data_IF_575806255370
#
_entry.id   IF_575806255370
#
_cell.length_a   1.000
_cell.length_b   1.000
_cell.length_c   1.000
_cell.angle_alpha   90.00
_cell.angle_beta   90.00
_cell.angle_gamma   90.00
#
_symmetry.space_group_name_H-M   'P 1'
#
loop_
_entity.id
_entity.type
_entity.pdbx_description
1 polymer ?
#
# COMPACT_ATOMS: atom_id res chain seq x y z
N UNK A 1 -7.11 -13.49 47.67
CA UNK A 1 -6.91 -14.63 46.43
C UNK A 1 -7.21 -13.72 45.64
N UNK A 2 -8.37 -12.77 45.60
CA UNK A 2 -8.61 -12.25 44.01
C UNK A 2 -8.26 -11.00 43.82
N UNK A 3 -7.19 -10.60 44.79
CA UNK A 3 -6.57 -9.15 44.06
C UNK A 3 -5.21 -10.10 43.16
N UNK A 4 -4.54 -11.08 43.46
CA UNK A 4 -3.31 -11.55 42.13
C UNK A 4 -4.15 -12.24 40.96
N UNK A 5 -4.85 -12.59 40.65
CA UNK A 5 -5.55 -12.77 39.35
C UNK A 5 -6.11 -11.43 38.40
N UNK A 6 -6.18 -10.40 39.14
CA UNK A 6 -6.52 -9.45 38.08
C UNK A 6 -5.34 -8.70 37.51
N UNK A 7 -3.98 -9.07 38.64
CA UNK A 7 -2.62 -8.69 37.86
C UNK A 7 -2.16 -9.68 37.09
N UNK A 8 -2.12 -10.82 36.76
CA UNK A 8 -1.95 -11.94 35.41
C UNK A 8 -2.98 -11.36 34.03
N UNK A 9 -4.15 -10.96 34.63
CA UNK A 9 -5.56 -10.45 33.36
C UNK A 9 -4.88 -9.21 32.86
N UNK A 10 -4.15 -8.37 33.76
CA UNK A 10 -3.41 -7.22 33.24
C UNK A 10 -2.10 -6.90 32.59
N UNK A 11 -1.70 -7.95 33.07
CA UNK A 11 0.07 -8.53 32.52
C UNK A 11 -0.15 -9.11 31.50
N UNK A 12 -1.59 -9.24 30.72
CA UNK A 12 -1.86 -9.65 29.20
C UNK A 12 -2.68 -8.69 28.41
N UNK A 13 -2.66 -7.69 29.17
CA UNK A 13 -3.81 -6.72 28.42
C UNK A 13 -2.55 -5.53 28.29
N UNK A 14 -1.05 -5.78 28.87
CA UNK A 14 -0.18 -4.51 28.61
C UNK A 14 1.02 -4.56 27.41
N UNK A 15 0.76 -3.58 26.83
CA UNK A 15 1.24 -3.45 25.31
C UNK A 15 -0.25 -4.09 24.29
N UNK A 16 -1.08 -3.06 23.77
CA UNK A 16 -1.72 -3.21 22.43
C UNK A 16 -0.40 -2.70 21.53
N UNK A 17 0.03 -3.81 20.90
CA UNK A 17 1.07 -3.71 19.96
C UNK A 17 -0.01 -3.19 18.73
N UNK A 18 1.08 -1.83 18.50
CA UNK A 18 0.60 -1.16 17.29
C UNK A 18 0.91 -2.16 15.72
N UNK A 19 -0.27 -2.43 15.23
CA UNK A 19 -0.49 -3.71 14.17
C UNK A 19 0.35 -3.30 13.35
N UNK A 20 0.43 -2.18 12.62
CA UNK A 20 1.18 -1.24 12.05
C UNK A 20 2.91 -1.47 12.20
N UNK A 21 3.34 -1.27 13.63
CA UNK A 21 4.67 -1.54 13.95
C UNK A 21 5.09 -2.94 13.73
N UNK A 22 4.29 -3.70 14.49
CA UNK A 22 4.26 -5.40 14.25
C UNK A 22 5.15 -5.85 12.57
N UNK A 23 3.69 -5.42 11.85
CA UNK A 23 3.82 -6.03 10.86
C UNK A 23 4.93 -4.89 9.79
N UNK A 24 5.62 -3.46 10.13
CA UNK A 24 6.60 -3.14 9.57
C UNK A 24 8.13 -4.24 9.45
N UNK A 25 8.08 -4.69 11.01
CA UNK A 25 8.97 -5.98 11.32
C UNK A 25 8.80 -7.11 10.44
N UNK A 26 7.88 -7.49 10.45
CA UNK A 26 7.65 -9.10 8.95
C UNK A 26 8.03 -7.85 8.06
N UNK A 27 7.45 -7.12 7.66
CA UNK A 27 7.76 -6.82 5.91
C UNK A 27 8.99 -6.04 6.00
N UNK A 28 10.35 -5.62 6.87
CA UNK A 28 11.30 -5.65 6.55
C UNK A 28 12.52 -7.32 6.61
N UNK A 29 11.60 -8.17 7.37
CA UNK A 29 12.27 -8.93 7.12
C UNK A 29 12.06 -10.02 6.23
N UNK A 30 10.92 -9.56 5.32
CA UNK A 30 10.81 -10.27 4.20
C UNK A 30 11.33 -9.65 3.12
N UNK A 31 11.88 -8.39 2.96
CA UNK A 31 12.52 -7.74 2.46
C UNK A 31 13.88 -8.13 2.76
N UNK A 32 14.73 -8.49 3.93
CA UNK A 32 16.07 -8.74 4.02
C UNK A 32 15.87 -10.38 3.30
N UNK A 33 15.13 -11.55 3.37
CA UNK A 33 14.92 -12.48 2.75
C UNK A 33 14.88 -12.86 1.29
N UNK A 34 14.33 -11.25 0.77
CA UNK A 34 14.51 -11.42 -0.90
C UNK A 34 15.21 -10.37 -1.45
N UNK A 35 16.87 -10.55 -0.91
CA UNK A 35 18.09 -9.89 -0.80
C UNK A 35 17.93 -8.81 -2.82
N UNK A 36 17.37 -8.85 -3.62
CA UNK A 36 17.22 -8.62 -4.66
C UNK A 36 16.45 -7.78 -4.54
N UNK A 37 15.54 -7.58 -3.51
CA UNK A 37 14.55 -6.19 -3.72
C UNK A 37 14.65 -4.86 -3.27
N UNK A 38 15.84 -5.16 -2.37
CA UNK A 38 16.21 -3.52 -1.82
C UNK A 38 17.24 -3.24 -2.19
N UNK A 39 17.84 -2.81 -3.41
CA UNK A 39 18.59 -2.21 -3.63
C UNK A 39 18.44 -0.99 -3.67
N UNK A 40 17.81 -0.15 -2.63
CA UNK A 40 17.80 1.34 -2.67
C UNK A 40 19.21 1.94 -2.93
N UNK A 41 19.32 2.06 -4.49
CA UNK A 41 20.53 3.17 -4.86
C UNK A 41 20.16 4.46 -4.42
N UNK A 42 20.82 5.02 -3.50
CA UNK A 42 20.59 6.51 -3.03
C UNK A 42 20.73 7.21 -4.30
N UNK A 43 19.94 7.76 -5.04
CA UNK A 43 19.57 9.01 -6.08
C UNK A 43 20.16 9.86 -5.49
N UNK A 44 20.95 10.36 -6.80
CA UNK A 44 21.88 12.11 -6.30
C UNK A 44 20.72 12.81 -6.86
N UNK A 45 20.33 14.05 -6.45
CA UNK A 45 19.61 15.21 -6.64
C UNK A 45 20.04 15.87 -7.85
N UNK A 46 19.64 14.73 -9.42
CA UNK A 46 19.51 15.51 -10.51
C UNK A 46 17.82 15.32 -10.99
N UNK A 47 17.53 16.41 -11.11
CA UNK A 47 15.94 16.55 -11.64
C UNK A 47 15.60 15.57 -12.79
N UNK A 48 16.28 15.34 -13.60
CA UNK A 48 16.07 15.03 -14.07
C UNK A 48 15.17 12.98 -14.16
N UNK A 49 15.22 12.77 -13.11
CA UNK A 49 14.97 11.21 -12.11
C UNK A 49 15.49 9.92 -13.61
N UNK A 50 15.32 8.82 -13.06
CA UNK A 50 15.75 7.93 -13.10
C UNK A 50 15.06 6.73 -13.39
N UNK A 51 14.92 5.54 -14.39
CA UNK A 51 14.15 4.52 -14.59
C UNK A 51 14.27 3.95 -13.49
N UNK A 52 13.20 3.23 -12.78
CA UNK A 52 13.47 2.41 -11.56
C UNK A 52 13.69 1.13 -12.26
N UNK A 53 14.67 0.43 -11.41
CA UNK A 53 14.65 -1.38 -11.91
C UNK A 53 13.83 -2.25 -11.48
N UNK A 54 13.39 -3.13 -12.03
CA UNK A 54 12.34 -3.87 -11.52
C UNK A 54 12.59 -4.45 -9.82
N UNK A 55 11.69 -4.18 -9.01
CA UNK A 55 11.32 -4.56 -7.79
C UNK A 55 11.95 -3.67 -6.64
N UNK A 56 12.48 -2.40 -7.64
CA UNK A 56 13.25 -1.39 -6.61
C UNK A 56 11.96 -0.98 -5.59
N UNK A 57 11.02 -0.56 -6.10
CA UNK A 57 10.06 0.34 -5.34
C UNK A 57 8.78 -0.90 -5.00
N UNK A 58 8.93 -2.09 -4.38
CA UNK A 58 7.83 -3.34 -4.49
C UNK A 58 6.54 -2.73 -3.68
N UNK A 59 6.19 -1.73 -3.47
CA UNK A 59 5.20 -1.17 -2.62
C UNK A 59 4.27 -0.40 -4.10
N UNK A 60 4.98 0.29 -4.74
CA UNK A 60 4.28 1.15 -5.77
C UNK A 60 3.17 0.22 -6.41
N UNK A 61 2.17 1.26 -6.41
CA UNK A 61 0.92 0.69 -7.75
C UNK A 61 0.52 1.58 -7.99
N UNK A 62 -0.53 1.04 -9.07
CA UNK A 62 -1.45 2.23 -9.71
C UNK A 62 -2.77 2.05 -9.71
N UNK A 63 -3.59 2.86 -9.92
CA UNK A 63 -4.95 2.62 -9.99
C UNK A 63 -5.72 2.89 -11.35
N UNK A 64 -6.48 1.71 -11.68
CA UNK A 64 -6.68 1.54 -13.00
C UNK A 64 -8.38 2.09 -13.03
N UNK A 65 -8.61 2.92 -14.47
CA UNK A 65 -10.21 3.16 -14.38
C UNK A 65 -10.52 2.84 -15.77
N UNK A 66 -11.93 2.58 -16.10
CA UNK A 66 -12.20 1.83 -16.94
C UNK A 66 -13.01 3.45 -17.55
N UNK A 67 -12.02 3.49 -18.78
CA UNK A 67 -12.37 4.42 -19.65
C UNK A 67 -14.04 4.41 -20.33
N UNK A 68 -14.88 5.91 -21.09
CA UNK A 68 -15.64 5.15 -21.55
C UNK A 68 -15.66 4.13 -23.39
N UNK A 69 -14.56 4.28 -23.58
CA UNK A 69 -14.16 3.09 -24.59
C UNK A 69 -14.39 1.88 -24.02
N UNK A 70 -14.16 1.74 -22.68
CA UNK A 70 -13.90 0.08 -22.19
C UNK A 70 -12.34 -0.12 -21.90
N UNK A 71 -11.51 0.52 -22.52
CA UNK A 71 -9.74 0.65 -21.82
C UNK A 71 -9.86 1.19 -20.80
N UNK A 72 -8.93 0.29 -19.98
CA UNK A 72 -8.16 0.93 -18.57
C UNK A 72 -7.12 1.73 -18.52
N UNK A 73 -7.42 2.78 -17.82
CA UNK A 73 -6.35 3.86 -18.02
C UNK A 73 -5.97 3.80 -16.37
N UNK A 74 -4.52 4.14 -16.25
CA UNK A 74 -3.94 4.12 -14.62
C UNK A 74 -3.52 5.66 -14.88
N UNK A 75 -4.68 6.40 -13.49
CA UNK A 75 -4.60 8.04 -13.59
C UNK A 75 -4.32 8.38 -12.04
N UNK A 76 -3.73 7.18 -11.21
CA UNK A 76 -3.66 7.73 -10.22
C UNK A 76 -2.01 6.62 -8.94
N UNK A 77 -1.64 6.97 -8.63
CA UNK A 77 -0.57 6.32 -7.74
C UNK A 77 -1.80 5.59 -6.76
N UNK A 78 -1.07 4.64 -6.05
CA UNK A 78 -1.16 3.96 -4.82
C UNK A 78 0.23 2.89 -3.73
N UNK A 79 0.02 2.91 -2.76
CA UNK A 79 0.86 2.52 -2.03
C UNK A 79 0.37 1.01 -1.42
N UNK A 80 0.80 -0.09 -1.56
CA UNK A 80 0.79 -1.09 -0.75
C UNK A 80 1.12 -1.08 1.29
N UNK A 81 0.27 -1.43 1.86
CA UNK A 81 0.23 -1.14 2.86
C UNK A 81 -0.07 -2.41 3.88
N UNK A 82 -0.47 -3.31 3.44
CA UNK A 82 -0.45 -5.13 3.30
C UNK A 82 -0.72 -5.98 2.29
N UNK A 83 -0.92 -7.49 2.16
CA UNK A 83 -0.86 -8.25 1.00
C UNK A 83 -1.98 -7.93 0.25
N UNK A 84 -3.14 -7.45 0.28
CA UNK A 84 -4.43 -6.96 -0.25
C UNK A 84 -4.92 -5.30 -0.16
N UNK A 85 -3.92 -4.44 0.71
CA UNK A 85 -4.36 -2.82 1.02
C UNK A 85 -3.72 -2.08 0.24
N UNK A 86 -4.32 -1.06 -0.46
CA UNK A 86 -3.41 -0.02 -0.70
C UNK A 86 -3.75 1.46 0.07
N UNK A 87 -3.08 2.02 -0.20
CA UNK A 87 -3.27 3.65 0.48
C UNK A 87 -3.06 3.73 -0.89
N UNK A 88 -4.28 4.86 -0.83
CA UNK A 88 -4.16 6.16 -1.80
C UNK A 88 -4.62 7.56 -1.18
N UNK A 89 -4.82 8.71 -2.29
CA UNK A 89 -5.35 9.80 -2.03
C UNK A 89 -6.97 9.53 -2.43
N UNK A 90 -7.90 10.29 -1.36
CA UNK A 90 -9.10 10.60 -1.80
C UNK A 90 -9.98 11.23 -2.96
N UNK A 91 -9.56 11.71 -3.56
CA UNK A 91 -9.57 12.62 -4.92
C UNK A 91 -9.62 12.30 -5.87
N UNK A 92 -8.83 10.10 -5.72
CA UNK A 92 -8.56 9.61 -6.74
C UNK A 92 -9.86 8.63 -6.87
N UNK A 93 -10.41 8.51 -6.09
CA UNK A 93 -11.88 8.05 -5.92
C UNK A 93 -13.17 9.21 -6.17
N UNK A 94 -13.24 10.10 -7.07
CA UNK A 94 -13.46 11.17 -6.85
C UNK A 94 -13.33 11.23 -8.73
N UNK A 95 -13.06 10.97 -9.68
CA UNK A 95 -12.11 11.52 -10.65
C UNK A 95 -13.98 11.40 -11.80
N UNK A 96 -13.89 12.44 -12.36
CA UNK A 96 -15.16 13.14 -12.63
C UNK A 96 -15.42 12.19 -13.75
N UNK A 97 -14.18 12.04 -14.95
CA UNK A 97 -14.74 11.46 -16.36
C UNK A 97 -14.94 9.82 -16.14
N UNK A 98 -14.08 9.40 -15.32
CA UNK A 98 -13.67 7.92 -14.96
C UNK A 98 -14.23 7.57 -13.82
N UNK A 99 -15.01 7.37 -13.04
CA UNK A 99 -15.72 7.52 -11.42
C UNK A 99 -14.89 6.61 -10.82
N UNK A 100 -14.69 5.51 -10.76
CA UNK A 100 -13.94 5.05 -9.20
C UNK A 100 -12.95 4.00 -9.79
N UNK A 101 -11.91 3.78 -9.42
CA UNK A 101 -10.95 2.46 -9.78
C UNK A 101 -11.36 1.52 -9.90
N UNK A 102 -11.13 0.57 -10.79
CA UNK A 102 -11.58 -0.95 -10.92
C UNK A 102 -10.28 -1.95 -11.00
N UNK A 103 -9.07 -1.49 -11.52
CA UNK A 103 -8.45 -2.16 -11.42
C UNK A 103 -6.93 -1.52 -10.25
N UNK A 104 -6.07 -2.93 -9.85
CA UNK A 104 -4.44 -2.02 -10.04
C UNK A 104 -3.83 -2.85 -10.41
N UNK A 105 -2.67 -2.01 -10.47
CA UNK A 105 -1.17 -2.67 -11.23
C UNK A 105 -0.09 -2.45 -10.19
N UNK A 106 0.43 -3.60 -9.96
CA UNK A 106 1.98 -3.05 -9.47
C UNK A 106 3.15 -3.73 -9.83
N UNK A 107 4.56 -3.62 -9.33
CA UNK A 107 5.31 -4.01 -9.98
C UNK A 107 5.30 -3.68 -11.15
N UNK A 108 5.33 -3.02 -12.24
CA UNK A 108 5.10 -2.16 -13.25
C UNK A 108 6.39 -1.73 -13.25
N UNK A 109 7.24 -1.50 -14.52
CA UNK A 109 8.29 -0.79 -14.56
C UNK A 109 8.76 -0.40 -16.18
N UNK A 110 9.90 -0.05 -16.54
CA UNK A 110 9.52 0.61 -18.31
C UNK A 110 9.18 -0.78 -18.93
N UNK A 111 9.92 -1.69 -18.49
CA UNK A 111 9.99 -2.75 -19.64
C UNK A 111 8.44 -3.61 -19.33
N UNK A 112 8.14 -4.16 -17.97
CA UNK A 112 6.61 -4.90 -17.87
C UNK A 112 6.02 -4.09 -17.08
N UNK A 113 4.90 -4.36 -17.74
CA UNK A 113 3.46 -3.93 -17.36
C UNK A 113 2.41 -4.40 -15.66
N UNK A 114 3.99 -5.22 -14.80
CA UNK A 114 3.41 -5.50 -14.00
C UNK A 114 2.27 -6.92 -13.81
N UNK A 115 1.91 -6.78 -12.48
CA UNK A 115 0.76 -7.13 -11.99
C UNK A 115 -0.75 -6.84 -11.78
N UNK A 116 -2.01 -7.02 -12.49
CA UNK A 116 -2.98 -6.28 -12.50
C UNK A 116 -3.98 -7.32 -11.64
N UNK A 117 -4.63 -6.40 -10.96
CA UNK A 117 -5.97 -6.97 -9.65
C UNK A 117 -6.80 -6.26 -9.79
N UNK A 118 -7.96 -6.91 -9.90
CA UNK A 118 -8.93 -6.18 -9.76
C UNK A 118 -9.33 -5.88 -7.89
N UNK A 119 -10.22 -4.43 -8.14
CA UNK A 119 -10.38 -3.58 -6.77
C UNK A 119 -11.98 -4.42 -5.89
N UNK A 120 -11.80 -4.59 -5.13
CA UNK A 120 -13.00 -5.37 -4.21
C UNK A 120 -13.67 -3.92 -3.64
N UNK A 121 -13.02 -3.00 -3.42
CA UNK A 121 -13.66 -2.28 -2.98
C UNK A 121 -12.68 -0.88 -2.48
N UNK A 122 -13.02 0.43 -2.48
CA UNK A 122 -12.50 1.85 -2.23
C UNK A 122 -13.28 2.43 -1.84
N UNK A 123 -12.77 3.22 -0.95
CA UNK A 123 -13.20 3.96 0.35
C UNK A 123 -12.53 4.67 0.56
N UNK A 124 -13.16 6.42 0.50
CA UNK A 124 -12.44 7.73 0.90
C UNK A 124 -12.69 7.90 2.49
N UNK A 125 -11.62 8.52 2.96
CA UNK A 125 -11.85 9.15 4.44
C UNK A 125 -13.46 9.84 4.78
N UNK A 126 -14.24 8.95 5.62
CA UNK A 126 -15.85 9.64 5.92
C UNK A 126 -16.03 11.02 5.58
N UNK A 127 -15.05 11.77 6.44
CA UNK A 127 -14.79 13.17 6.43
C UNK A 127 -14.27 13.46 4.86
N UNK A 128 -14.06 12.96 4.26
CA UNK A 128 -13.16 13.65 2.85
C UNK A 128 -13.01 14.92 2.40
N UNK A 129 -12.59 15.76 2.32
CA UNK A 129 -12.44 17.26 1.89
C UNK A 129 -10.95 17.22 1.45
N UNK A 130 -10.43 18.13 0.59
CA UNK A 130 -8.93 17.84 -0.15
C UNK A 130 -8.01 18.22 1.26
N UNK A 131 -8.55 18.40 2.36
CA UNK A 131 -7.74 18.28 3.74
C UNK A 131 -7.47 17.03 4.27
N UNK A 132 -8.36 16.26 3.50
CA UNK A 132 -8.39 14.66 4.37
C UNK A 132 -8.57 13.90 3.11
N UNK A 133 -7.10 14.08 2.39
CA UNK A 133 -7.02 13.51 0.96
C UNK A 133 -6.25 12.22 1.07
N UNK A 134 -7.60 11.06 2.02
CA UNK A 134 -7.09 9.70 2.19
C UNK A 134 -7.87 8.96 1.85
N UNK A 135 -7.38 7.19 1.24
CA UNK A 135 -8.42 6.47 0.75
C UNK A 135 -7.68 5.29 0.59
N UNK A 136 -8.48 4.31 1.28
CA UNK A 136 -8.07 2.94 1.15
C UNK A 136 -8.80 1.93 0.61
N UNK A 137 -8.02 1.07 -0.77
CA UNK A 137 -8.37 0.44 -1.42
C UNK A 137 -7.84 -1.24 -1.14
N UNK A 138 -9.41 -1.99 -0.98
CA UNK A 138 -9.16 -3.23 -1.03
C UNK A 138 -9.36 -4.07 -2.16
N UNK A 139 -7.68 -5.28 -2.91
CA UNK A 139 -7.53 -6.05 -3.61
C UNK A 139 -8.48 -7.11 -3.56
N UNK A 140 -9.35 -7.85 -4.76
CA UNK A 140 -10.10 -8.83 -4.90
C UNK A 140 -9.45 -10.08 -4.43
N UNK A 141 -8.07 -10.08 -4.66
CA UNK A 141 -6.56 -10.93 -4.18
C UNK A 141 -5.36 -10.42 -3.41
N UNK A 142 -5.18 -11.36 -2.44
CA UNK A 142 -3.76 -10.66 -1.70
C UNK A 142 -2.81 -11.59 -2.68
N UNK A 143 -1.70 -10.40 -2.72
CA UNK A 143 -0.70 -9.83 -3.13
C UNK A 143 0.22 -11.33 -2.28
N UNK A 144 1.28 -11.86 -3.45
CA UNK A 144 2.29 -13.07 -2.37
C UNK A 144 3.56 -12.24 -2.41
N UNK A 145 4.32 -12.76 -1.95
CA UNK A 145 5.74 -12.18 -0.21
C UNK A 145 6.67 -11.32 -1.67
N UNK A 146 6.54 -11.34 -2.95
CA UNK A 146 7.27 -10.71 -4.07
C UNK A 146 6.84 -9.12 -3.46
N UNK A 147 5.76 -8.77 -3.16
CA UNK A 147 5.55 -7.46 -3.05
C UNK A 147 5.18 -7.09 -2.11
N UNK A 148 6.59 -6.31 -1.70
CA UNK A 148 6.63 -6.04 0.00
C UNK A 148 5.84 -4.64 0.29
N UNK A 149 4.84 -4.77 1.76
CA UNK A 149 4.52 -3.27 1.62
C UNK A 149 5.06 -2.06 2.39
N UNK A 150 4.62 -1.09 2.21
CA UNK A 150 4.98 -0.21 2.79
C UNK A 150 5.12 0.11 4.25
N UNK A 151 5.92 0.22 5.53
CA UNK A 151 5.70 0.36 6.83
C UNK A 151 4.59 1.85 6.50
N UNK A 152 3.68 1.87 7.88
CA UNK A 152 3.21 3.44 8.05
C UNK A 152 3.99 4.03 9.33
N UNK A 153 4.12 5.05 9.27
CA UNK A 153 4.43 5.64 10.82
C UNK A 153 3.72 5.57 11.81
N UNK A 154 4.03 5.19 12.86
CA UNK A 154 3.74 5.01 14.37
C UNK A 154 4.16 5.72 15.39
N UNK A 155 5.28 7.29 14.75
CA UNK A 155 6.15 7.35 16.22
C UNK A 155 5.56 8.83 15.97
N UNK A 156 5.44 9.61 14.88
CA UNK A 156 4.76 11.08 14.86
C UNK A 156 6.02 12.37 15.12
#
# INVERSE_FOLDING_TARGET
MFKLLILLVVTQLGFGQQIAKQKCEEYKALARANQDSLQCKVFSDDKTGVMIQAHEFPATGMLGFVAPSGEVVYLCDATLISDDTLLAAGHCLKQKNFGRPKWARLGATHETLGVEVQVKSAECHAQYYPGHDIAIIKLQEKLNSSFIPACLDTEG
#
